data_IF_295931671933
#
_entry.id   IF_295931671933
#
_cell.length_a   1.000
_cell.length_b   1.000
_cell.length_c   1.000
_cell.angle_alpha   90.00
_cell.angle_beta   90.00
_cell.angle_gamma   90.00
#
_symmetry.space_group_name_H-M   'P 1'
#
loop_
_entity.id
_entity.type
_entity.pdbx_description
1 polymer ?
#
# COMPACT_ATOMS: atom_id res chain seq x y z
N UNK A 1 47.30 6.84 29.61
CA UNK A 1 45.52 7.30 29.23
C UNK A 1 44.86 5.60 29.70
N UNK A 2 43.97 6.09 30.59
CA UNK A 2 42.80 5.39 31.24
C UNK A 2 41.84 5.01 30.22
N UNK A 3 41.52 3.55 30.10
CA UNK A 3 41.21 3.04 28.72
C UNK A 3 39.67 3.19 30.08
N UNK A 4 38.41 3.95 29.93
CA UNK A 4 36.99 4.05 30.62
C UNK A 4 36.36 3.09 29.95
N UNK A 5 36.60 1.99 30.26
CA UNK A 5 35.51 0.88 30.11
C UNK A 5 34.67 0.12 31.02
N UNK A 6 33.68 0.37 30.93
CA UNK A 6 32.46 -0.06 32.18
C UNK A 6 32.20 -1.59 31.84
N UNK A 7 31.44 -2.48 32.92
CA UNK A 7 30.99 -3.74 32.53
C UNK A 7 29.23 -3.57 32.63
N UNK A 8 28.64 -3.91 31.55
CA UNK A 8 27.26 -3.99 31.84
C UNK A 8 27.18 -5.68 31.63
N UNK A 9 26.51 -6.00 33.04
CA UNK A 9 25.88 -7.74 33.04
C UNK A 9 24.97 -8.06 32.69
N UNK A 10 24.42 -8.67 31.50
CA UNK A 10 23.18 -8.83 30.73
C UNK A 10 22.95 -10.59 31.39
N UNK A 11 22.03 -11.06 31.97
CA UNK A 11 21.68 -11.92 31.73
C UNK A 11 21.23 -12.90 30.59
N UNK A 12 21.46 -13.73 30.14
CA UNK A 12 21.14 -14.65 29.21
C UNK A 12 20.61 -16.14 29.14
N UNK A 13 19.57 -16.64 28.85
CA UNK A 13 19.64 -17.87 28.39
C UNK A 13 20.52 -18.54 27.89
N UNK A 14 21.19 -19.93 28.07
CA UNK A 14 22.21 -20.42 27.68
C UNK A 14 21.57 -20.25 26.03
N UNK A 15 20.64 -20.66 25.75
CA UNK A 15 19.93 -20.48 23.85
C UNK A 15 20.36 -19.30 23.30
N UNK A 16 19.96 -18.34 24.13
CA UNK A 16 20.34 -16.30 23.53
C UNK A 16 21.80 -16.75 23.59
N UNK A 17 22.85 -17.06 24.58
CA UNK A 17 24.20 -17.24 24.62
C UNK A 17 24.31 -17.65 23.12
N UNK A 18 24.18 -18.81 22.98
CA UNK A 18 24.86 -19.48 21.43
C UNK A 18 24.50 -19.72 20.53
N UNK A 19 22.88 -18.38 20.47
CA UNK A 19 22.12 -17.61 19.37
C UNK A 19 23.35 -16.25 18.99
N UNK A 20 23.76 -15.52 19.97
CA UNK A 20 24.37 -14.81 20.14
C UNK A 20 25.69 -15.24 19.45
N UNK A 21 26.38 -15.83 19.71
CA UNK A 21 27.81 -16.39 19.82
C UNK A 21 27.99 -17.13 17.90
N UNK A 22 26.67 -17.78 17.24
CA UNK A 22 26.70 -17.66 16.27
C UNK A 22 26.63 -16.85 14.78
N UNK A 23 26.22 -15.62 15.80
CA UNK A 23 25.56 -14.17 15.24
C UNK A 23 27.13 -13.77 15.10
N UNK A 24 27.70 -13.59 15.62
CA UNK A 24 28.94 -12.71 16.00
C UNK A 24 30.04 -13.88 15.11
N UNK A 25 29.92 -14.93 15.24
CA UNK A 25 30.99 -15.94 14.56
C UNK A 25 30.62 -15.63 12.88
N UNK A 26 29.49 -15.52 12.05
CA UNK A 26 28.92 -15.58 10.95
C UNK A 26 29.08 -13.81 10.64
N UNK A 27 29.57 -12.75 11.74
CA UNK A 27 29.36 -11.73 11.14
C UNK A 27 30.94 -11.45 11.20
N UNK A 28 31.96 -12.15 11.69
CA UNK A 28 33.67 -12.47 11.49
C UNK A 28 34.09 -11.44 12.56
N UNK A 29 33.22 -11.21 13.69
CA UNK A 29 33.50 -10.40 14.89
C UNK A 29 33.43 -11.63 16.73
N UNK A 30 34.43 -10.89 17.41
CA UNK A 30 33.88 -11.37 18.64
C UNK A 30 32.58 -10.92 19.64
N UNK A 31 31.83 -12.11 20.10
CA UNK A 31 30.64 -11.50 20.76
C UNK A 31 30.18 -10.16 21.40
N UNK A 32 31.46 -10.03 22.09
CA UNK A 32 31.23 -8.25 23.25
C UNK A 32 31.62 -7.04 21.88
N UNK A 33 32.07 -7.17 20.54
CA UNK A 33 31.76 -6.42 19.38
C UNK A 33 30.63 -5.91 19.07
N UNK A 34 29.94 -7.43 18.92
CA UNK A 34 28.70 -7.98 18.44
C UNK A 34 27.80 -7.48 18.71
N UNK A 35 27.55 -7.38 20.38
CA UNK A 35 26.69 -7.17 21.71
C UNK A 35 27.06 -5.25 21.20
N UNK A 36 28.17 -4.91 21.19
CA UNK A 36 28.06 -3.07 21.31
C UNK A 36 27.90 -2.58 20.22
N UNK A 37 27.82 -3.19 19.07
CA UNK A 37 27.48 -2.64 18.10
C UNK A 37 25.30 -3.04 17.70
N UNK A 38 25.14 -3.98 18.13
CA UNK A 38 23.92 -4.54 18.10
C UNK A 38 23.17 -3.35 19.43
N UNK A 39 23.51 -3.08 20.24
CA UNK A 39 23.11 -2.01 21.11
C UNK A 39 23.38 -0.94 20.67
N UNK A 40 24.85 -0.45 20.19
CA UNK A 40 24.54 1.01 19.30
C UNK A 40 23.58 1.60 18.01
N UNK A 41 23.29 0.17 17.74
CA UNK A 41 22.65 0.49 16.23
C UNK A 41 20.82 -0.02 16.52
N UNK A 42 20.41 -0.38 18.44
CA UNK A 42 19.52 -0.38 18.35
C UNK A 42 18.73 0.84 18.55
N UNK A 43 17.99 1.09 17.50
CA UNK A 43 16.24 2.39 17.18
C UNK A 43 15.13 1.77 17.43
N UNK A 44 14.87 2.27 18.93
CA UNK A 44 13.77 1.32 18.86
C UNK A 44 11.91 2.53 18.23
N UNK A 45 12.68 3.12 17.27
CA UNK A 45 12.06 3.54 15.72
C UNK A 45 12.21 3.54 15.18
N UNK A 46 12.86 2.88 14.55
CA UNK A 46 13.39 1.89 13.02
C UNK A 46 11.66 1.21 12.78
N UNK A 47 11.31 0.39 14.20
CA UNK A 47 10.49 -0.39 13.66
C UNK A 47 9.21 0.11 13.01
N UNK A 48 8.79 1.25 14.00
CA UNK A 48 7.69 2.52 13.71
C UNK A 48 7.93 2.90 12.26
N UNK A 49 9.04 3.39 11.75
CA UNK A 49 9.46 3.99 10.64
C UNK A 49 9.25 2.97 9.19
N UNK A 50 9.58 1.87 9.76
CA UNK A 50 9.77 1.02 8.35
C UNK A 50 8.68 0.45 7.70
N UNK A 51 7.35 0.98 8.40
CA UNK A 51 5.82 1.16 7.80
C UNK A 51 5.56 2.44 7.21
N UNK A 52 6.11 3.36 7.74
CA UNK A 52 5.33 4.29 7.39
C UNK A 52 5.49 4.92 5.85
N UNK A 53 6.58 4.50 5.37
CA UNK A 53 6.98 4.33 3.49
C UNK A 53 6.01 3.66 3.45
N UNK A 54 6.06 2.57 3.39
CA UNK A 54 4.86 1.85 2.74
C UNK A 54 3.49 2.23 2.74
N UNK A 55 3.02 2.56 4.38
CA UNK A 55 1.90 3.19 4.42
C UNK A 55 1.33 4.34 3.55
N UNK A 56 2.51 5.28 3.34
CA UNK A 56 2.50 6.57 2.96
C UNK A 56 2.26 5.87 1.03
N UNK A 57 3.04 5.05 0.39
CA UNK A 57 2.66 4.21 -0.59
C UNK A 57 1.63 3.86 -1.02
N UNK A 58 1.07 2.44 -0.04
CA UNK A 58 -0.33 2.62 -0.35
C UNK A 58 -1.28 3.90 -0.43
N UNK A 59 -1.19 4.81 0.44
CA UNK A 59 -2.10 5.78 0.25
C UNK A 59 -2.32 6.40 -0.93
N UNK A 60 -0.93 6.43 -1.47
CA UNK A 60 -0.66 7.53 -3.21
C UNK A 60 -1.01 6.19 -4.05
N UNK A 61 -0.80 5.31 -4.22
CA UNK A 61 -1.85 4.42 -4.65
C UNK A 61 -2.90 4.04 -4.92
N UNK A 62 -3.84 4.22 -3.76
CA UNK A 62 -5.17 4.23 -3.31
C UNK A 62 -5.74 5.33 -3.80
N UNK A 63 -4.99 6.90 -3.91
CA UNK A 63 -5.63 8.21 -4.25
C UNK A 63 -5.77 8.29 -5.45
N UNK A 64 -4.71 7.58 -6.49
CA UNK A 64 -4.40 7.18 -7.81
C UNK A 64 -5.54 6.63 -8.47
N UNK A 65 -5.51 5.21 -7.81
CA UNK A 65 -6.74 4.48 -8.31
C UNK A 65 -8.33 5.38 -8.22
N UNK A 66 -8.70 6.08 -7.21
CA UNK A 66 -9.64 6.74 -6.99
C UNK A 66 -9.75 7.17 -8.12
N UNK A 67 -8.96 8.36 -8.36
CA UNK A 67 -8.98 9.34 -9.63
C UNK A 67 -9.01 8.51 -10.96
N UNK A 68 -8.41 7.93 -11.09
CA UNK A 68 -8.64 7.11 -12.25
C UNK A 68 -10.06 6.12 -12.52
N UNK A 69 -10.55 5.94 -11.36
CA UNK A 69 -12.17 5.56 -11.98
C UNK A 69 -13.06 6.49 -11.77
N UNK A 70 -13.08 7.41 -10.54
CA UNK A 70 -13.62 8.77 -11.06
C UNK A 70 -14.03 9.46 -12.55
N UNK A 71 -12.71 9.60 -12.85
CA UNK A 71 -12.47 9.47 -14.49
C UNK A 71 -13.00 8.74 -15.68
N UNK A 72 -12.85 7.43 -15.26
CA UNK A 72 -13.13 6.31 -16.24
C UNK A 72 -15.07 6.59 -15.95
N UNK A 73 -15.81 6.35 -14.62
CA UNK A 73 -17.00 6.76 -14.50
C UNK A 73 -17.74 8.32 -15.41
N UNK A 74 -17.14 9.23 -15.25
CA UNK A 74 -17.12 10.22 -16.13
C UNK A 74 -17.14 10.19 -17.45
N UNK A 75 -16.44 9.49 -17.88
CA UNK A 75 -16.09 9.34 -19.57
C UNK A 75 -17.40 8.22 -20.07
N UNK A 76 -17.28 6.92 -18.78
CA UNK A 76 -19.13 6.21 -18.78
C UNK A 76 -20.18 6.55 -19.26
N UNK A 77 -20.29 7.84 -18.60
CA UNK A 77 -21.67 8.65 -18.17
C UNK A 77 -21.92 9.38 -19.55
N UNK A 78 -20.60 10.33 -20.01
CA UNK A 78 -20.51 11.19 -21.28
C UNK A 78 -20.99 10.41 -22.45
N UNK A 79 -20.38 9.10 -22.62
CA UNK A 79 -20.50 7.98 -23.45
C UNK A 79 -22.10 7.68 -23.82
N UNK A 80 -22.71 7.18 -23.00
CA UNK A 80 -24.05 6.96 -22.75
C UNK A 80 -25.04 8.04 -23.33
N UNK A 81 -24.50 9.49 -22.68
CA UNK A 81 -25.62 10.58 -22.98
C UNK A 81 -25.27 10.58 -24.58
N UNK A 82 -24.10 10.31 -25.20
CA UNK A 82 -23.56 10.12 -26.32
C UNK A 82 -25.10 9.28 -27.50
N UNK A 83 -24.32 8.13 -26.76
CA UNK A 83 -25.43 7.05 -27.22
C UNK A 83 -26.72 6.86 -27.32
N UNK A 84 -27.74 7.48 -26.22
CA UNK A 84 -29.24 7.75 -26.00
C UNK A 84 -29.44 9.06 -26.65
N UNK A 85 -28.38 10.03 -27.44
CA UNK A 85 -28.89 11.68 -27.99
C UNK A 85 -28.56 10.63 -29.72
N UNK A 86 -27.88 9.57 -30.03
CA UNK A 86 -27.60 8.89 -31.25
C UNK A 86 -28.79 8.41 -31.69
N UNK A 87 -29.58 7.22 -30.40
CA UNK A 87 -30.88 6.43 -30.49
C UNK A 87 -31.74 7.34 -30.55
N UNK A 88 -31.88 8.38 -29.99
CA UNK A 88 -33.12 9.23 -30.32
C UNK A 88 -33.86 9.94 -31.47
N UNK A 89 -32.49 10.25 -32.56
CA UNK A 89 -32.45 10.76 -33.94
C UNK A 89 -32.81 9.67 -34.87
N UNK A 90 -32.20 8.35 -34.72
CA UNK A 90 -32.46 7.17 -35.29
C UNK A 90 -33.86 6.63 -35.01
N UNK A 91 -35.31 7.24 -34.12
CA UNK A 91 -35.72 6.19 -33.30
C UNK A 91 -36.76 6.14 -34.80
N UNK A 92 -37.62 5.46 -34.77
CA UNK A 92 -38.18 5.00 -36.43
C UNK A 92 -39.34 6.12 -35.65
N UNK A 93 -40.56 6.74 -36.67
CA UNK A 93 -41.58 7.30 -36.27
C UNK A 93 -42.59 6.69 -35.94
N UNK A 94 -43.39 7.08 -35.28
CA UNK A 94 -44.61 6.42 -34.94
C UNK A 94 -45.28 5.53 -36.14
N UNK A 95 -45.61 4.42 -36.19
CA UNK A 95 -46.34 4.13 -37.28
C UNK A 95 -47.61 4.63 -36.96
N UNK A 96 -48.49 5.51 -38.24
CA UNK A 96 -49.67 6.23 -38.26
C UNK A 96 -50.61 5.14 -37.96
N UNK A 97 -51.23 5.12 -36.57
CA UNK A 97 -52.23 3.84 -36.14
C UNK A 97 -53.72 4.78 -36.97
N UNK A 98 -53.49 4.38 -38.05
CA UNK A 98 -54.70 4.33 -39.25
C UNK A 98 -56.04 4.12 -38.14
N UNK A 99 -56.61 4.90 -37.55
CA UNK A 99 -57.78 4.83 -36.78
C UNK A 99 -58.87 4.56 -38.34
N UNK A 100 -59.22 3.96 -38.70
CA UNK A 100 -60.32 3.05 -39.37
C UNK A 100 -61.81 3.56 -38.31
N UNK A 101 -62.05 4.69 -38.46
CA UNK A 101 -63.34 5.04 -37.79
C UNK A 101 -64.70 4.19 -38.09
N UNK A 102 -64.95 3.48 -37.66
CA UNK A 102 -66.44 2.88 -37.81
C UNK A 102 -67.13 3.66 -38.58
N UNK A 103 -68.83 3.49 -39.17
CA UNK A 103 -69.64 3.81 -39.02
C UNK A 103 -69.79 4.65 -40.70
N UNK A 104 -70.84 4.62 -41.44
CA UNK A 104 -72.29 3.57 -41.03
C UNK A 104 -72.89 3.82 -42.64
#
# INVERSE_FOLDING_TARGET
MAIVTERIPILVTAQEKARIAREAEAAGMSMAEYLRRAAAAYDPAHDARQFDAIAEQITRSATQAERALDAALEAVAASERRISAMEQQHAPAPAARKRRSAGA
#
